data_IF_016760097234
#
_entry.id   IF_016760097234
#
_cell.length_a   1.000
_cell.length_b   1.000
_cell.length_c   1.000
_cell.angle_alpha   90.00
_cell.angle_beta   90.00
_cell.angle_gamma   90.00
#
_symmetry.space_group_name_H-M   'P 1'
#
loop_
_entity.id
_entity.type
_entity.pdbx_description
1 polymer ?
#
# COMPACT_ATOMS: atom_id res chain seq x y z
N UNK A 1 19.39 -1.62 9.63
CA UNK A 1 18.80 -3.14 9.68
C UNK A 1 17.30 -2.70 9.41
N UNK A 2 17.36 -3.10 8.21
CA UNK A 2 16.44 -2.76 7.29
C UNK A 2 14.74 -3.79 8.06
N UNK A 3 13.84 -3.43 8.40
CA UNK A 3 12.41 -3.63 9.19
C UNK A 3 12.01 -5.12 8.07
N UNK A 4 11.66 -6.14 7.79
CA UNK A 4 10.70 -6.90 7.09
C UNK A 4 9.71 -6.22 6.54
N UNK A 5 8.94 -5.37 6.41
CA UNK A 5 8.11 -4.51 6.38
C UNK A 5 8.22 -2.89 6.11
N UNK A 6 8.88 -2.38 6.06
CA UNK A 6 9.93 -0.96 5.91
C UNK A 6 10.23 -0.95 4.67
N UNK A 7 10.82 0.42 3.97
CA UNK A 7 11.07 0.79 2.79
C UNK A 7 12.82 0.49 3.54
N UNK A 8 13.44 0.09 2.15
CA UNK A 8 14.80 0.54 2.09
C UNK A 8 14.88 2.24 2.11
N UNK A 9 16.19 2.76 2.16
CA UNK A 9 16.56 3.90 1.84
C UNK A 9 16.40 4.48 0.54
N UNK A 10 17.01 3.11 0.00
CA UNK A 10 17.02 3.50 -1.72
C UNK A 10 15.53 3.48 -2.36
N UNK A 11 14.44 2.69 -1.58
CA UNK A 11 13.43 2.38 -1.73
C UNK A 11 12.30 3.61 -1.45
N UNK A 12 13.00 4.17 -0.55
CA UNK A 12 12.21 5.00 -0.22
C UNK A 12 12.25 6.82 -0.99
N UNK A 13 13.46 6.80 -1.46
CA UNK A 13 14.25 7.58 -1.87
C UNK A 13 13.39 7.93 -3.46
N UNK A 14 12.90 6.65 -4.39
CA UNK A 14 12.40 6.65 -5.62
C UNK A 14 10.79 7.44 -5.36
N UNK A 15 10.41 7.33 -4.03
CA UNK A 15 8.61 7.78 -4.00
C UNK A 15 8.59 8.55 -3.09
N UNK A 16 9.88 9.43 -2.74
CA UNK A 16 9.72 10.25 -1.11
C UNK A 16 9.13 11.87 -2.10
N UNK A 17 9.15 11.93 -2.90
CA UNK A 17 8.33 13.57 -3.97
C UNK A 17 6.93 13.20 -4.16
N UNK A 18 6.34 12.21 -4.83
CA UNK A 18 5.15 11.65 -4.74
C UNK A 18 4.17 11.76 -3.35
N UNK A 19 4.67 11.56 -1.99
CA UNK A 19 3.94 11.48 -0.94
C UNK A 19 4.56 12.85 -0.09
N UNK A 20 5.69 13.38 -0.26
CA UNK A 20 6.27 14.82 0.44
C UNK A 20 4.79 16.10 0.46
N UNK A 21 4.51 16.41 1.36
CA UNK A 21 3.75 17.02 1.97
C UNK A 21 4.34 18.48 2.30
N UNK A 22 3.43 19.31 1.34
CA UNK A 22 3.89 20.87 1.04
C UNK A 22 4.56 21.52 2.52
N UNK A 23 5.08 22.01 3.30
CA UNK A 23 5.25 22.80 4.41
C UNK A 23 4.16 23.47 4.30
N UNK A 24 3.34 23.44 5.63
CA UNK A 24 2.52 24.57 5.72
C UNK A 24 3.32 25.52 7.18
N UNK A 25 2.58 26.78 6.68
CA UNK A 25 3.39 27.88 7.10
C UNK A 25 2.47 28.09 8.50
N UNK A 26 1.67 27.75 8.96
CA UNK A 26 1.08 27.48 10.16
C UNK A 26 0.48 26.27 10.44
N UNK A 27 0.12 25.65 11.24
CA UNK A 27 -0.86 24.65 12.35
C UNK A 27 0.52 23.56 12.66
N UNK A 28 0.35 22.12 12.78
CA UNK A 28 0.62 21.11 13.74
C UNK A 28 1.43 20.45 12.06
N UNK A 29 3.17 20.48 12.55
CA UNK A 29 3.79 19.93 11.63
C UNK A 29 3.16 18.81 10.89
N UNK A 30 3.17 18.47 9.78
CA UNK A 30 2.85 17.09 9.24
C UNK A 30 3.46 15.56 10.07
N UNK A 31 3.00 14.75 9.71
CA UNK A 31 3.49 12.95 10.38
C UNK A 31 4.24 13.14 9.24
N UNK A 32 5.30 12.26 9.84
CA UNK A 32 6.34 12.10 8.66
C UNK A 32 6.08 11.09 7.84
N UNK A 33 5.70 11.38 6.29
CA UNK A 33 5.21 10.55 5.71
C UNK A 33 6.35 8.72 5.15
N UNK A 34 7.30 8.81 5.96
CA UNK A 34 8.36 7.28 5.23
C UNK A 34 7.29 6.62 6.54
N UNK A 35 7.27 7.08 7.72
CA UNK A 35 6.63 6.42 8.79
C UNK A 35 4.96 5.92 8.32
N UNK A 36 4.54 6.97 7.84
CA UNK A 36 3.16 6.63 7.39
C UNK A 36 3.23 5.47 6.03
N UNK A 37 3.96 5.56 5.14
CA UNK A 37 3.62 5.17 4.00
C UNK A 37 4.46 3.35 4.59
N UNK A 38 5.44 3.16 5.66
CA UNK A 38 5.64 2.23 6.10
C UNK A 38 4.64 1.25 6.80
N UNK A 39 3.75 2.34 7.29
CA UNK A 39 2.55 1.79 7.95
C UNK A 39 1.38 1.22 7.10
N UNK A 40 1.74 1.42 6.03
CA UNK A 40 0.34 0.91 4.85
C UNK A 40 1.03 -0.31 3.91
N UNK A 41 2.32 -0.14 4.04
CA UNK A 41 2.72 -1.53 3.49
C UNK A 41 2.85 -2.53 4.71
N UNK A 42 2.84 -1.97 5.80
CA UNK A 42 2.93 -3.03 6.76
C UNK A 42 1.45 -3.94 6.66
N UNK A 43 0.43 -3.01 6.53
CA UNK A 43 -1.01 -3.88 6.65
C UNK A 43 -1.10 -4.42 5.16
N UNK A 44 -0.49 -3.69 4.08
CA UNK A 44 -0.95 -4.68 2.26
C UNK A 44 0.01 -5.77 2.56
N UNK A 45 1.23 -5.73 3.61
CA UNK A 45 2.20 -7.21 3.43
C UNK A 45 0.94 -8.05 4.80
N UNK A 46 0.76 -7.74 5.36
CA UNK A 46 0.18 -8.84 6.62
C UNK A 46 -1.25 -9.10 6.75
N UNK A 47 -1.98 -8.36 5.54
CA UNK A 47 -3.30 -8.04 5.82
C UNK A 47 -4.22 -8.69 6.62
N UNK A 48 -3.47 -7.82 7.74
CA UNK A 48 -4.03 -7.54 9.30
C UNK A 48 -5.04 -6.56 9.08
N UNK A 49 -6.03 -6.51 10.11
CA UNK A 49 -7.07 -5.45 10.34
C UNK A 49 -6.11 -4.05 10.91
N UNK A 50 -7.09 -2.71 10.04
CA UNK A 50 -5.92 -1.60 10.33
C UNK A 50 -6.12 -1.09 11.91
N UNK A 51 -7.25 -2.07 12.72
CA UNK A 51 -7.15 -1.39 14.04
C UNK A 51 -5.87 -2.29 14.83
N UNK A 52 -5.37 -3.18 13.75
CA UNK A 52 -3.95 -3.97 14.31
C UNK A 52 -2.75 -3.72 14.28
N UNK A 53 -2.87 -2.06 13.59
CA UNK A 53 -1.44 -1.40 13.09
C UNK A 53 -0.66 -1.08 14.11
N UNK A 54 0.70 -1.35 14.44
CA UNK A 54 1.58 -1.54 15.24
C UNK A 54 1.75 0.39 15.48
N UNK A 55 2.14 0.89 17.05
CA UNK A 55 1.62 1.75 17.53
C UNK A 55 3.03 2.75 17.08
N UNK A 56 4.32 2.56 16.49
CA UNK A 56 5.33 2.48 16.01
C UNK A 56 5.36 3.70 14.38
N UNK A 57 3.82 3.08 14.12
CA UNK A 57 3.72 3.93 12.57
C UNK A 57 2.14 5.10 12.95
N UNK A 58 2.29 5.35 14.45
CA UNK A 58 1.15 6.14 14.90
C UNK A 58 -0.27 5.37 14.57
N UNK A 59 -1.34 6.25 14.90
CA UNK A 59 -2.48 6.04 14.51
C UNK A 59 -3.14 5.55 13.13
N UNK A 60 -3.88 4.37 13.57
CA UNK A 60 -4.26 3.34 11.95
C UNK A 60 -5.17 4.40 11.58
N UNK A 61 -6.10 5.52 12.04
CA UNK A 61 -6.85 6.15 11.18
C UNK A 61 -6.35 6.89 10.37
N UNK A 62 -5.08 7.75 11.08
CA UNK A 62 -4.55 8.70 10.47
C UNK A 62 -3.62 7.59 8.87
N UNK A 63 -2.82 6.54 9.62
CA UNK A 63 -2.52 5.84 8.41
C UNK A 63 -3.70 5.64 7.17
N UNK A 64 -4.60 5.23 7.65
CA UNK A 64 -5.72 4.67 6.90
C UNK A 64 -6.29 6.24 6.18
N UNK A 65 -6.95 6.74 6.58
CA UNK A 65 -6.70 8.34 5.55
C UNK A 65 -6.00 8.59 5.01
N UNK A 66 -5.11 8.48 4.71
CA UNK A 66 -3.48 8.65 4.30
C UNK A 66 -3.79 7.98 2.63
N UNK A 67 -3.66 6.30 3.15
CA UNK A 67 -4.10 5.06 2.24
C UNK A 67 -5.09 5.72 1.45
N UNK A 68 -6.30 6.00 1.85
CA UNK A 68 -7.37 5.94 1.39
C UNK A 68 -7.84 7.63 -0.17
N UNK A 69 -6.85 8.48 0.81
CA UNK A 69 -7.03 9.62 0.06
C UNK A 69 -5.75 9.59 -1.18
N UNK A 70 -5.20 8.77 -0.90
CA UNK A 70 -3.78 8.71 -1.87
C UNK A 70 -4.31 6.91 -3.12
N UNK A 71 -5.12 6.21 -2.58
CA UNK A 71 -5.48 5.46 -3.50
C UNK A 71 -6.61 5.77 -4.20
N UNK A 72 -7.21 7.38 -3.87
CA UNK A 72 -8.32 7.80 -4.76
C UNK A 72 -7.26 8.85 -5.92
N UNK A 73 -6.15 9.74 -5.43
CA UNK A 73 -5.35 10.51 -6.23
C UNK A 73 -4.69 9.83 -6.85
N UNK A 74 -4.58 8.71 -6.79
CA UNK A 74 -3.88 7.67 -7.90
C UNK A 74 -2.38 8.10 -7.22
N UNK A 75 -1.77 8.38 -6.17
CA UNK A 75 -0.18 8.16 -5.71
C UNK A 75 -0.22 6.85 -5.01
N UNK A 76 -0.95 5.87 -4.99
CA UNK A 76 -0.35 4.63 -4.81
C UNK A 76 -0.46 4.05 -6.23
N UNK A 77 -1.18 3.86 -7.06
CA UNK A 77 -0.69 3.29 -8.22
C UNK A 77 1.17 4.02 -8.49
N UNK A 78 1.26 5.40 -8.75
CA UNK A 78 2.27 6.23 -9.17
C UNK A 78 3.19 5.17 -8.66
N UNK A 79 3.26 5.18 -6.70
CA UNK A 79 4.62 4.34 -6.13
C UNK A 79 4.30 2.70 -6.56
N UNK A 80 3.63 1.99 -7.24
CA UNK A 80 3.95 1.15 -7.30
C UNK A 80 4.44 1.03 -8.36
N UNK A 81 4.09 2.30 -9.72
CA UNK A 81 4.41 1.94 -11.22
C UNK A 81 6.25 2.66 -11.36
N UNK A 82 6.57 3.37 -9.94
CA UNK A 82 8.03 3.98 -9.75
C UNK A 82 9.28 2.76 -9.40
N UNK A 83 8.30 1.90 -8.76
CA UNK A 83 9.06 1.11 -7.87
C UNK A 83 9.13 -0.53 -8.91
N UNK A 84 8.25 -0.66 -10.00
CA UNK A 84 8.23 -1.93 -10.92
C UNK A 84 8.81 -0.75 -12.42
N UNK A 85 9.26 0.28 -12.39
CA UNK A 85 10.42 0.71 -13.30
C UNK A 85 11.45 0.78 -13.04
N UNK A 86 11.71 1.13 -11.70
CA UNK A 86 13.30 0.75 -11.10
C UNK A 86 13.53 -0.63 -11.16
N UNK A 87 12.72 -1.71 -11.10
CA UNK A 87 12.82 -3.48 -11.30
C UNK A 87 13.23 -3.80 -12.29
N UNK A 88 12.29 -3.21 -13.42
CA UNK A 88 12.56 -3.36 -14.67
C UNK A 88 13.85 -3.22 -14.86
N UNK A 89 14.11 -1.89 -14.83
CA UNK A 89 15.47 -1.16 -15.16
C UNK A 89 17.09 -2.17 -14.45
N UNK A 90 16.31 -2.92 -13.47
CA UNK A 90 17.57 -3.62 -12.54
C UNK A 90 17.54 -5.07 -13.30
N UNK A 91 16.48 -5.09 -14.25
CA UNK A 91 16.27 -6.79 -14.77
C UNK A 91 15.74 -7.76 -13.92
N UNK A 92 15.02 -7.03 -12.53
CA UNK A 92 14.21 -7.83 -11.57
C UNK A 92 12.73 -8.22 -11.85
N UNK A 93 12.07 -7.48 -13.21
CA UNK A 93 11.12 -7.81 -13.18
C UNK A 93 11.33 -8.08 -15.10
N UNK A 94 10.78 -9.43 -15.63
CA UNK A 94 10.40 -8.89 -17.02
C UNK A 94 9.39 -8.81 -17.63
N UNK A 95 9.32 -7.91 -18.29
CA UNK A 95 7.75 -7.00 -18.54
C UNK A 95 7.66 -8.14 -19.92
N UNK A 96 7.88 -8.89 -20.54
CA UNK A 96 7.54 -9.72 -21.37
C UNK A 96 6.85 -11.39 -20.96
N UNK A 97 7.35 -11.60 -19.19
CA UNK A 97 7.20 -12.89 -19.08
C UNK A 97 6.02 -12.83 -18.16
N UNK A 98 4.95 -13.72 -18.48
CA UNK A 98 3.43 -13.22 -17.92
C UNK A 98 3.27 -14.46 -17.01
N UNK A 99 3.44 -14.54 -16.13
CA UNK A 99 2.97 -15.96 -15.02
C UNK A 99 1.73 -15.55 -14.49
N UNK A 100 0.60 -16.44 -15.25
CA UNK A 100 -1.29 -16.35 -14.35
C UNK A 100 -0.97 -17.32 -12.61
N UNK A 101 -1.17 -16.72 -11.92
CA UNK A 101 -1.64 -18.14 -11.00
C UNK A 101 -3.39 -17.73 -10.40
N UNK A 102 -3.78 -19.09 -10.55
CA UNK A 102 -5.29 -18.86 -9.74
C UNK A 102 -5.58 -19.54 -8.61
N UNK A 103 -6.62 -19.15 -7.92
CA UNK A 103 -7.07 -20.33 -7.04
C UNK A 103 -8.56 -20.47 -7.50
N UNK A 104 -8.79 -21.76 -7.37
CA UNK A 104 -10.01 -22.49 -7.33
C UNK A 104 -10.82 -22.57 -5.85
N UNK A 105 -11.61 -21.73 -5.61
CA UNK A 105 -12.65 -21.98 -4.34
C UNK A 105 -13.97 -22.63 -4.93
N UNK A 106 -13.72 -23.86 -4.21
CA UNK A 106 -15.37 -24.00 -4.47
C UNK A 106 -16.24 -23.50 -4.05
N UNK A 107 -17.52 -23.13 -4.79
CA UNK A 107 -18.63 -22.65 -3.67
C UNK A 107 -19.85 -23.17 -2.73
N UNK A 108 -19.70 -22.91 -1.38
CA UNK A 108 -20.75 -23.38 -0.56
C UNK A 108 -21.90 -24.26 -1.11
N UNK A 109 -22.40 -25.16 -0.63
CA UNK A 109 -23.90 -25.20 -1.30
C UNK A 109 -24.97 -24.25 -1.23
N UNK A 110 -24.69 -23.46 -0.11
CA UNK A 110 -25.67 -22.51 -0.14
C UNK A 110 -25.47 -21.30 -0.74
N UNK A 111 -24.42 -21.10 -1.24
CA UNK A 111 -24.29 -19.68 -2.65
C UNK A 111 -24.80 -19.43 -3.37
N UNK A 112 -25.57 -20.10 -4.09
CA UNK A 112 -26.62 -20.33 -5.05
C UNK A 112 -27.61 -19.63 -4.52
N UNK A 113 -27.66 -18.59 -3.72
CA UNK A 113 -28.84 -17.46 -3.24
C UNK A 113 -30.01 -18.00 -2.99
N UNK A 114 -31.26 -17.53 -2.52
CA UNK A 114 -32.40 -17.86 -2.92
C UNK A 114 -33.53 -17.10 -4.14
N UNK A 115 -34.36 -17.88 -4.71
CA UNK A 115 -35.12 -17.65 -5.62
C UNK A 115 -35.44 -16.09 -5.32
N UNK A 116 -35.75 -14.99 -6.36
CA UNK A 116 -36.38 -14.04 -5.93
C UNK A 116 -38.09 -14.52 -6.55
N UNK A 117 -39.02 -14.50 -5.60
CA UNK A 117 -40.49 -14.37 -5.82
C UNK A 117 -41.14 -12.75 -6.07
N UNK A 118 -41.32 -12.85 -7.95
CA UNK A 118 -42.36 -11.59 -7.89
C UNK A 118 -43.34 -11.55 -6.93
#
# INVERSE_FOLDING_TARGET
>A
MVQRHCLTDDQWELVADLVEAKPKPTGRPPKDRRTILNGIFWILRTEASWRDLPDRFGKWQTVYDHFNNWSKDGTVDAILRQHQAAMVDAEEIDVDLWCVDGILVRAARCAAGAEKRD
#
